data_IF_083722900551
#
_entry.id   IF_083722900551
#
_cell.length_a   1.000
_cell.length_b   1.000
_cell.length_c   1.000
_cell.angle_alpha   90.00
_cell.angle_beta   90.00
_cell.angle_gamma   90.00
#
_symmetry.space_group_name_H-M   'P 1'
#
loop_
_entity.id
_entity.type
_entity.pdbx_description
1 polymer ?
#
# COMPACT_ATOMS: atom_id res chain seq x y z
N UNK A 1 32.02 21.18 16.25
CA UNK A 1 32.39 19.78 15.79
C UNK A 1 31.96 18.71 17.15
N UNK A 2 31.32 18.24 17.32
CA UNK A 2 31.48 17.59 18.85
C UNK A 2 31.17 15.79 18.22
N UNK A 3 31.94 14.93 17.94
CA UNK A 3 31.90 13.61 17.82
C UNK A 3 31.28 13.09 19.46
N UNK A 4 30.07 12.63 19.02
CA UNK A 4 29.29 11.42 20.37
C UNK A 4 29.88 10.03 19.90
N UNK A 5 30.19 9.88 20.71
CA UNK A 5 31.01 7.76 20.06
C UNK A 5 29.36 7.54 20.57
N UNK A 6 29.26 6.62 19.75
CA UNK A 6 28.55 5.33 20.10
C UNK A 6 28.84 4.58 20.66
N UNK A 7 28.40 4.05 21.83
CA UNK A 7 29.06 2.96 22.86
C UNK A 7 27.90 2.02 22.23
N UNK A 8 28.76 1.02 21.94
CA UNK A 8 27.89 -0.16 21.59
C UNK A 8 27.72 -1.81 22.87
N UNK A 9 26.79 -1.12 23.64
CA UNK A 9 26.91 -2.03 24.26
C UNK A 9 24.90 -2.03 25.10
N UNK A 10 24.49 -3.52 24.61
CA UNK A 10 23.24 -3.96 25.06
C UNK A 10 21.77 -2.89 25.15
N UNK A 11 21.45 -2.91 23.88
CA UNK A 11 19.55 -2.28 24.48
C UNK A 11 18.50 -2.27 23.20
N UNK A 12 17.80 -2.80 22.87
CA UNK A 12 16.78 -2.85 22.31
C UNK A 12 16.57 -1.61 21.96
N UNK A 13 17.06 -0.97 20.85
CA UNK A 13 16.54 0.44 20.26
C UNK A 13 14.94 0.13 19.81
N UNK A 14 13.83 -0.03 20.32
CA UNK A 14 12.58 0.63 20.47
C UNK A 14 12.79 1.90 19.52
N UNK A 15 12.17 2.20 18.11
CA UNK A 15 11.83 3.25 17.42
C UNK A 15 10.87 3.72 18.48
N UNK A 16 10.44 4.83 18.55
CA UNK A 16 9.74 5.82 18.86
C UNK A 16 8.14 5.67 18.91
N UNK A 17 8.10 5.03 17.61
CA UNK A 17 6.59 3.85 17.04
C UNK A 17 6.32 2.83 17.79
N UNK A 18 7.14 2.28 18.55
CA UNK A 18 6.39 0.79 19.16
C UNK A 18 6.85 -0.32 18.26
N UNK A 19 7.67 -0.06 16.67
CA UNK A 19 7.97 -0.97 15.29
C UNK A 19 9.82 -1.65 15.94
N UNK A 20 9.61 -2.71 15.47
CA UNK A 20 10.68 -3.19 15.29
C UNK A 20 11.84 -2.41 14.29
N UNK A 21 12.94 -2.37 13.65
CA UNK A 21 13.62 -1.98 13.16
C UNK A 21 13.32 -3.02 11.99
N UNK A 22 13.36 -4.28 12.04
CA UNK A 22 13.38 -5.28 10.94
C UNK A 22 11.95 -6.21 11.04
N UNK A 23 10.89 -4.85 11.10
CA UNK A 23 9.26 -4.66 10.93
C UNK A 23 8.66 -5.79 10.03
N UNK A 24 8.06 -7.09 10.16
CA UNK A 24 7.66 -7.87 9.06
C UNK A 24 6.79 -7.06 8.51
N UNK A 25 6.29 -5.97 8.43
CA UNK A 25 5.58 -5.25 6.76
C UNK A 25 6.95 -4.41 5.88
N UNK A 26 7.78 -4.02 6.85
CA UNK A 26 8.96 -3.94 5.51
C UNK A 26 9.99 -5.02 5.76
N UNK A 27 9.86 -6.58 5.64
CA UNK A 27 10.33 -7.51 5.41
C UNK A 27 10.84 -7.50 3.95
N UNK A 28 9.60 -7.23 3.08
CA UNK A 28 10.12 -7.43 1.62
C UNK A 28 11.21 -6.43 1.06
N UNK A 29 11.04 -5.45 1.85
CA UNK A 29 12.55 -4.92 1.41
C UNK A 29 13.51 -4.71 2.19
N UNK A 30 13.94 -4.92 3.27
CA UNK A 30 15.02 -5.51 4.05
C UNK A 30 15.70 -6.51 3.57
N UNK A 31 14.88 -7.42 3.29
CA UNK A 31 15.13 -8.97 2.73
C UNK A 31 15.98 -8.68 0.80
N UNK A 32 15.71 -8.21 0.21
CA UNK A 32 15.92 -7.33 -0.86
C UNK A 32 16.96 -6.30 -0.74
N UNK A 33 17.20 -5.50 0.19
CA UNK A 33 18.25 -4.38 0.00
C UNK A 33 18.51 -4.34 1.36
N UNK A 34 19.39 -5.37 1.85
CA UNK A 34 20.11 -5.48 3.54
C UNK A 34 20.38 -4.17 3.85
N UNK A 35 21.03 -3.38 3.74
CA UNK A 35 21.60 -1.89 3.91
C UNK A 35 20.81 -1.43 4.13
N UNK A 36 19.12 -1.28 3.37
CA UNK A 36 18.13 -0.20 3.76
C UNK A 36 17.40 0.14 5.32
N UNK A 37 17.78 -1.34 6.19
CA UNK A 37 17.38 -1.20 7.42
C UNK A 37 17.99 -0.24 8.16
N UNK A 38 18.88 -0.12 8.07
CA UNK A 38 20.00 0.80 9.04
C UNK A 38 19.79 2.23 7.89
N UNK A 39 20.27 2.24 6.62
CA UNK A 39 20.10 3.91 5.83
C UNK A 39 18.40 4.15 6.34
N UNK A 40 17.40 3.58 6.29
CA UNK A 40 16.42 4.44 6.67
C UNK A 40 16.23 4.90 8.02
N UNK A 41 16.92 4.63 9.22
CA UNK A 41 17.06 5.30 10.86
C UNK A 41 18.00 6.59 10.72
N UNK A 42 18.44 7.08 9.27
CA UNK A 42 19.19 8.13 8.89
C UNK A 42 17.80 9.31 8.13
N UNK A 43 16.83 8.48 8.39
CA UNK A 43 15.38 9.64 7.76
C UNK A 43 14.41 9.75 8.55
N UNK A 44 13.89 11.14 8.64
CA UNK A 44 12.67 11.34 9.54
C UNK A 44 11.54 9.81 9.05
N UNK A 45 10.29 9.49 10.09
CA UNK A 45 9.69 9.05 9.86
C UNK A 45 8.34 9.43 9.75
N UNK A 46 7.64 9.73 8.40
CA UNK A 46 6.97 10.26 8.04
C UNK A 46 5.80 9.32 8.08
N UNK A 47 4.29 9.96 8.04
CA UNK A 47 3.10 8.97 8.05
C UNK A 47 2.27 9.84 7.11
N UNK A 48 2.13 9.18 5.91
CA UNK A 48 1.33 9.78 5.22
C UNK A 48 -0.40 9.49 5.72
N UNK A 49 -1.15 10.14 4.96
CA UNK A 49 -2.84 10.19 4.97
C UNK A 49 -3.44 8.64 4.67
N UNK A 50 -2.62 8.04 3.81
CA UNK A 50 -3.38 6.99 3.46
C UNK A 50 -2.65 5.71 4.84
N UNK A 51 -1.46 5.90 5.05
CA UNK A 51 -1.27 5.43 6.59
C UNK A 51 -1.67 5.51 7.79
N UNK A 52 -2.55 6.35 8.03
CA UNK A 52 -3.54 7.07 9.23
C UNK A 52 -4.72 6.61 8.90
N UNK A 53 -5.07 6.40 7.47
CA UNK A 53 -6.61 6.35 7.03
C UNK A 53 -6.37 4.11 6.89
N UNK A 54 -5.59 3.89 6.37
CA UNK A 54 -4.82 2.56 7.13
C UNK A 54 -5.48 2.20 8.76
N UNK A 55 -4.68 2.48 9.62
CA UNK A 55 -4.22 2.26 10.96
C UNK A 55 -6.33 2.61 11.38
N UNK A 56 -6.16 3.67 10.97
CA UNK A 56 -8.15 3.77 11.46
C UNK A 56 -9.03 2.30 10.93
N UNK A 57 -8.66 2.21 9.86
CA UNK A 57 -9.24 0.71 9.18
C UNK A 57 -9.15 -0.75 10.39
N UNK A 58 -8.03 -0.83 10.47
CA UNK A 58 -7.57 -2.04 11.29
C UNK A 58 -7.70 -1.58 12.68
N UNK A 59 -8.16 -0.04 13.49
CA UNK A 59 -8.75 -0.14 14.50
C UNK A 59 -10.09 -0.86 14.63
N UNK A 60 -11.05 -0.21 13.63
CA UNK A 60 -12.53 -0.90 12.95
C UNK A 60 -12.42 -2.67 12.81
N UNK A 61 -11.56 -2.69 12.05
CA UNK A 61 -11.90 -4.33 12.05
C UNK A 61 -11.36 -5.14 13.44
N UNK A 62 -10.74 -4.20 14.37
CA UNK A 62 -10.73 -5.17 15.79
C UNK A 62 -11.77 -4.73 16.19
N UNK A 63 -12.12 -3.66 16.42
CA UNK A 63 -13.36 -3.37 17.57
C UNK A 63 -14.58 -4.09 16.65
N UNK A 64 -15.04 -4.19 15.49
CA UNK A 64 -16.41 -5.13 15.24
C UNK A 64 -15.76 -6.69 15.12
N UNK A 65 -14.29 -7.13 15.16
CA UNK A 65 -14.65 -8.54 15.23
C UNK A 65 -14.53 -8.84 16.59
N UNK A 66 -13.94 -8.25 18.04
CA UNK A 66 -13.99 -8.49 19.22
C UNK A 66 -15.36 -7.88 19.44
N UNK A 67 -16.37 -7.64 18.77
CA UNK A 67 -18.22 -7.45 19.00
C UNK A 67 -18.43 -8.86 18.38
N UNK A 68 -18.36 -9.24 17.33
CA UNK A 68 -18.98 -10.04 16.79
C UNK A 68 -18.05 -11.63 17.42
N UNK A 69 -17.57 -11.75 18.33
CA UNK A 69 -16.88 -12.52 19.30
C UNK A 69 -17.42 -12.75 20.52
N UNK A 70 -18.29 -11.01 21.21
CA UNK A 70 -19.12 -11.07 22.14
C UNK A 70 -17.98 -10.76 22.99
N UNK A 71 -16.88 -9.90 22.47
CA UNK A 71 -15.85 -9.50 23.89
C UNK A 71 -16.29 -7.98 23.85
N UNK A 72 -15.38 -7.68 25.01
CA UNK A 72 -16.07 -6.03 24.88
C UNK A 72 -14.77 -5.36 24.19
N UNK A 73 -15.51 -4.32 23.67
CA UNK A 73 -14.77 -3.51 22.93
C UNK A 73 -15.33 -1.66 22.77
N UNK A 74 -14.50 -0.89 23.10
CA UNK A 74 -15.15 0.19 22.90
C UNK A 74 -14.68 0.55 21.25
N UNK A 75 -15.78 1.30 20.28
CA UNK A 75 -16.36 1.66 19.17
C UNK A 75 -14.84 3.10 19.22
N UNK A 76 -13.47 2.44 18.14
CA UNK A 76 -12.80 3.94 17.84
C UNK A 76 -13.70 5.32 17.15
N UNK A 77 -12.56 6.50 17.27
CA UNK A 77 -12.92 7.85 16.74
C UNK A 77 -12.31 7.80 15.80
N UNK A 78 -12.40 8.67 14.48
CA UNK A 78 -11.54 8.75 13.57
C UNK A 78 -12.07 9.89 12.40
N UNK A 79 -11.50 10.94 12.27
CA UNK A 79 -11.67 11.70 10.77
C UNK A 79 -12.31 10.55 9.91
N UNK A 80 -11.41 9.73 9.46
CA UNK A 80 -11.28 8.85 8.43
C UNK A 80 -12.79 7.53 8.35
N UNK A 81 -13.35 8.15 9.38
CA UNK A 81 -14.93 7.33 9.53
C UNK A 81 -16.04 6.96 8.32
N UNK A 82 -16.07 6.41 7.51
CA UNK A 82 -17.02 6.90 6.12
C UNK A 82 -17.20 5.67 6.05
N UNK A 83 -18.50 5.53 5.44
CA UNK A 83 -19.38 4.26 4.90
C UNK A 83 -18.77 3.24 4.28
N UNK A 84 -17.66 3.95 2.92
CA UNK A 84 -17.10 2.66 2.72
C UNK A 84 -15.76 2.48 3.22
N UNK A 85 -15.06 3.08 4.37
CA UNK A 85 -14.79 2.08 5.45
C UNK A 85 -15.37 1.27 6.27
N UNK A 86 -16.68 1.37 6.78
CA UNK A 86 -17.51 0.68 7.74
C UNK A 86 -17.81 -0.75 6.63
N UNK A 87 -18.54 -0.68 5.33
CA UNK A 87 -18.67 -1.51 4.50
C UNK A 87 -17.63 -2.88 4.25
N UNK A 88 -15.82 -2.04 4.01
CA UNK A 88 -14.94 -2.55 4.04
C UNK A 88 -14.65 -3.35 5.50
N UNK A 89 -14.79 -2.84 6.31
CA UNK A 89 -14.71 -3.67 7.71
C UNK A 89 -15.64 -4.48 8.15
N UNK A 90 -16.63 -4.39 7.59
CA UNK A 90 -18.17 -5.73 7.69
C UNK A 90 -17.75 -6.92 6.84
N UNK A 91 -17.34 -6.32 6.10
CA UNK A 91 -16.59 -8.02 4.92
C UNK A 91 -15.63 -8.67 5.49
N UNK A 92 -14.38 -8.03 5.69
CA UNK A 92 -13.54 -8.25 6.59
C UNK A 92 -14.10 -9.26 7.53
N UNK A 93 -14.89 -8.83 8.93
CA UNK A 93 -14.96 -9.84 9.73
C UNK A 93 -16.12 -10.84 9.35
N UNK A 94 -17.08 -10.81 8.50
CA UNK A 94 -17.69 -11.66 8.03
C UNK A 94 -16.76 -12.52 7.21
N UNK A 95 -15.76 -12.34 6.56
CA UNK A 95 -15.13 -13.33 5.80
C UNK A 95 -14.20 -14.03 7.10
N UNK A 96 -13.44 -13.25 8.41
CA UNK A 96 -13.06 -13.97 9.53
C UNK A 96 -14.02 -14.45 9.93
N UNK A 97 -14.79 -14.51 10.04
CA UNK A 97 -16.63 -15.45 10.72
C UNK A 97 -16.64 -16.54 10.21
N UNK A 98 -16.81 -16.63 8.81
CA UNK A 98 -16.66 -17.76 8.01
C UNK A 98 -15.17 -18.68 8.16
N UNK A 99 -14.35 -18.01 7.99
CA UNK A 99 -13.59 -18.50 7.88
C UNK A 99 -13.01 -19.81 9.54
N UNK A 100 -13.15 -19.07 10.47
CA UNK A 100 -13.68 -19.36 11.78
C UNK A 100 -14.62 -20.47 11.98
N UNK A 101 -15.91 -20.46 10.96
CA UNK A 101 -17.03 -21.66 10.94
C UNK A 101 -16.29 -22.64 10.33
N UNK A 102 -15.36 -22.64 9.63
CA UNK A 102 -14.80 -23.55 8.66
C UNK A 102 -13.48 -24.62 9.40
N UNK A 103 -12.94 -23.60 10.42
CA UNK A 103 -11.84 -24.18 11.64
C UNK A 103 -13.22 -25.31 12.70
N UNK A 104 -14.01 -24.30 13.07
CA UNK A 104 -14.82 -25.43 13.53
C UNK A 104 -15.46 -26.48 13.18
N UNK A 105 -15.26 -26.83 12.05
CA UNK A 105 -15.62 -27.62 11.52
C UNK A 105 -14.86 -28.98 11.03
N UNK A 106 -12.81 -29.15 11.84
CA UNK A 106 -12.02 -29.69 11.50
C UNK A 106 -11.38 -29.83 12.51
N UNK A 107 -11.63 -28.66 13.64
CA UNK A 107 -10.93 -28.92 14.87
C UNK A 107 -12.70 -28.27 16.02
N UNK A 108 -12.66 -29.09 17.14
CA UNK A 108 -13.14 -29.01 18.14
C UNK A 108 -13.40 -27.61 18.54
N UNK A 109 -12.67 -27.30 18.85
CA UNK A 109 -11.93 -26.21 19.66
C UNK A 109 -10.83 -25.07 18.81
N UNK A 110 -11.19 -24.53 17.90
CA UNK A 110 -10.05 -23.82 16.96
C UNK A 110 -10.22 -22.29 17.85
N UNK A 111 -9.24 -22.05 18.32
CA UNK A 111 -8.22 -20.68 18.89
C UNK A 111 -8.63 -19.24 18.12
N UNK A 112 -9.34 -18.67 18.18
CA UNK A 112 -9.03 -17.20 17.37
C UNK A 112 -8.52 -15.97 18.25
N UNK A 113 -7.04 -15.33 17.80
CA UNK A 113 -6.53 -13.91 18.21
C UNK A 113 -6.31 -13.12 17.18
N UNK A 114 -7.03 -12.31 17.85
CA UNK A 114 -7.23 -10.64 17.12
C UNK A 114 -5.95 -9.81 17.30
N UNK A 115 -5.32 -8.89 16.80
CA UNK A 115 -4.24 -8.35 17.08
C UNK A 115 -3.31 -8.38 18.11
N UNK A 116 -3.01 -10.04 17.77
CA UNK A 116 -1.88 -10.88 18.17
C UNK A 116 -0.56 -10.46 18.10
N UNK A 117 0.22 -9.49 19.42
CA UNK A 117 1.84 -9.13 19.40
C UNK A 117 2.44 -11.02 18.93
N UNK A 118 3.18 -11.37 18.31
CA UNK A 118 4.29 -12.21 17.35
C UNK A 118 5.11 -11.72 17.92
N UNK A 119 6.29 -12.97 18.35
CA UNK A 119 7.49 -12.59 18.41
C UNK A 119 8.29 -13.81 17.36
N UNK A 120 9.50 -13.45 16.72
CA UNK A 120 10.16 -14.28 15.50
C UNK A 120 11.45 -13.99 15.67
N UNK A 121 12.11 -13.33 17.01
CA UNK A 121 13.47 -13.28 17.34
C UNK A 121 14.35 -14.31 17.45
N UNK A 122 13.89 -15.43 17.37
CA UNK A 122 14.59 -16.91 16.78
C UNK A 122 15.51 -16.26 15.62
N UNK A 123 14.93 -15.67 14.49
CA UNK A 123 15.16 -15.82 13.32
C UNK A 123 15.86 -14.38 12.86
N UNK A 124 15.18 -13.36 13.56
CA UNK A 124 15.37 -11.91 13.15
C UNK A 124 15.54 -10.99 14.22
N UNK A 125 16.83 -10.54 14.43
CA UNK A 125 16.85 -9.91 15.99
C UNK A 125 16.17 -8.63 16.16
N UNK A 126 15.58 -8.65 17.24
CA UNK A 126 14.30 -8.16 17.99
C UNK A 126 13.30 -7.66 16.52
N UNK A 127 13.26 -9.10 16.26
CA UNK A 127 11.78 -9.60 15.15
C UNK A 127 10.74 -9.70 16.31
N UNK A 128 9.20 -8.54 16.19
CA UNK A 128 8.17 -8.62 16.48
C UNK A 128 6.96 -8.01 15.62
N UNK A 129 5.76 -8.24 15.25
CA UNK A 129 4.92 -7.85 14.55
C UNK A 129 3.23 -7.97 15.62
N UNK A 130 2.60 -7.31 15.22
CA UNK A 130 1.26 -7.45 15.81
C UNK A 130 0.15 -8.09 14.19
N UNK A 131 0.00 -9.31 14.43
CA UNK A 131 -1.02 -10.48 13.19
C UNK A 131 -2.59 -9.85 13.78
N UNK A 132 -3.36 -9.16 12.87
CA UNK A 132 -4.28 -8.77 12.47
C UNK A 132 -5.46 -9.80 13.06
N UNK A 133 -5.31 -10.78 12.42
CA UNK A 133 -6.02 -11.86 12.65
C UNK A 133 -5.21 -13.71 13.24
N UNK A 134 -5.79 -13.93 13.96
CA UNK A 134 -4.39 -15.59 14.14
C UNK A 134 -6.14 -16.93 14.20
N UNK A 135 -5.86 -17.59 12.91
CA UNK A 135 -7.04 -18.66 13.95
C UNK A 135 -6.09 -20.09 13.73
N UNK A 136 -6.33 -20.68 15.28
CA UNK A 136 -5.37 -21.59 15.60
C UNK A 136 -6.13 -22.99 15.71
N UNK A 137 -5.77 -23.76 14.90
CA UNK A 137 -6.38 -25.25 14.85
C UNK A 137 -6.03 -26.14 14.83
N UNK A 138 -6.32 -27.66 15.25
CA UNK A 138 -5.55 -28.98 14.93
C UNK A 138 -5.22 -28.83 13.52
N UNK A 139 -3.45 -29.30 13.33
CA UNK A 139 -2.79 -29.19 12.02
C UNK A 139 -2.76 -28.14 11.22
N UNK A 140 -3.86 -26.85 11.29
CA UNK A 140 -3.70 -25.56 10.40
C UNK A 140 -3.53 -23.83 11.61
N UNK A 141 -2.99 -23.37 11.02
CA UNK A 141 -2.48 -22.11 11.11
C UNK A 141 -3.14 -21.18 10.28
N UNK A 142 -4.25 -20.18 10.53
CA UNK A 142 -4.37 -19.13 9.26
C UNK A 142 -4.28 -18.18 9.89
N UNK A 143 -3.53 -17.22 9.26
CA UNK A 143 -3.25 -15.62 9.60
C UNK A 143 -3.57 -14.88 8.22
N UNK A 144 -5.00 -14.22 9.06
CA UNK A 144 -5.94 -13.21 8.15
C UNK A 144 -4.99 -11.73 8.28
N UNK A 145 -4.42 -10.98 7.42
CA UNK A 145 -4.06 -9.64 7.31
C UNK A 145 -4.95 -8.47 6.16
N UNK A 146 -5.27 -7.64 6.88
CA UNK A 146 -6.05 -6.67 5.89
C UNK A 146 -5.33 -5.91 5.82
N UNK A 147 -5.91 -5.62 4.29
CA UNK A 147 -5.08 -4.21 4.07
C UNK A 147 -6.11 -2.77 3.22
N UNK A 148 -6.30 -2.37 4.10
CA UNK A 148 -7.25 -0.97 3.70
C UNK A 148 -6.87 -0.49 1.70
N UNK A 149 -5.66 -0.30 1.57
CA UNK A 149 -4.99 0.71 1.11
C UNK A 149 -5.15 0.53 -0.52
N UNK A 150 -5.45 1.32 -1.70
CA UNK A 150 -5.83 1.25 -2.81
C UNK A 150 -4.57 1.20 -3.66
N UNK A 151 -3.38 1.80 -3.00
CA UNK A 151 -2.29 1.50 -4.00
C UNK A 151 -1.06 0.84 -4.99
N UNK A 152 -1.61 -0.21 -3.84
CA UNK A 152 -0.27 -1.23 -4.72
C UNK A 152 -1.13 -2.57 -4.25
N UNK A 153 -1.42 -3.32 -5.27
CA UNK A 153 -1.97 -4.68 -4.95
C UNK A 153 -0.92 -6.14 -4.37
N UNK A 154 -1.52 -6.28 -3.10
CA UNK A 154 -0.80 -7.57 -2.59
C UNK A 154 -0.86 -8.91 -2.82
N UNK A 155 -0.55 -9.40 -2.66
CA UNK A 155 -0.50 -11.15 -2.72
C UNK A 155 0.24 -11.71 -1.59
N UNK A 156 -1.14 -12.90 -1.62
CA UNK A 156 -0.39 -13.57 0.08
C UNK A 156 0.58 -14.66 -0.46
N UNK A 157 0.73 -15.10 -1.70
CA UNK A 157 2.18 -15.51 -2.33
C UNK A 157 3.28 -14.87 -2.03
N UNK A 158 3.97 -16.11 -1.50
CA UNK A 158 5.25 -15.35 -0.95
C UNK A 158 5.37 -14.48 -0.01
N UNK A 159 4.51 -13.63 0.37
CA UNK A 159 4.42 -12.35 1.39
C UNK A 159 5.48 -12.53 2.35
N UNK A 160 6.66 -12.31 2.90
CA UNK A 160 7.64 -12.22 3.74
C UNK A 160 6.92 -11.69 4.95
N UNK A 161 5.75 -10.44 5.27
CA UNK A 161 5.16 -10.29 6.17
C UNK A 161 4.61 -11.00 6.68
N UNK A 162 3.38 -12.10 5.79
CA UNK A 162 2.69 -13.11 6.32
C UNK A 162 3.78 -14.25 7.21
N UNK A 163 4.99 -14.61 6.58
CA UNK A 163 5.96 -15.25 6.65
C UNK A 163 6.40 -15.12 8.16
N UNK A 164 6.44 -13.81 8.27
CA UNK A 164 7.02 -13.28 9.24
C UNK A 164 5.88 -14.04 10.57
N UNK A 165 4.87 -13.58 10.56
CA UNK A 165 3.52 -13.61 11.21
C UNK A 165 3.43 -14.66 11.54
N UNK A 166 3.60 -15.80 10.35
CA UNK A 166 3.84 -17.50 10.99
C UNK A 166 4.75 -17.78 11.85
N UNK A 167 6.16 -17.49 11.82
CA UNK A 167 7.26 -17.88 12.42
C UNK A 167 6.87 -17.72 13.84
N UNK A 168 6.35 -16.23 14.31
CA UNK A 168 6.16 -15.72 15.74
C UNK A 168 5.39 -16.69 16.35
N UNK A 169 3.52 -16.75 15.11
CA UNK A 169 2.61 -17.58 15.53
C UNK A 169 3.63 -19.34 16.22
N UNK A 170 4.00 -19.77 15.47
CA UNK A 170 4.37 -21.05 15.65
C UNK A 170 5.14 -21.05 16.67
N UNK A 171 6.35 -19.71 17.01
CA UNK A 171 6.84 -20.08 18.23
C UNK A 171 6.26 -20.04 19.55
N UNK A 172 5.00 -19.66 19.38
CA UNK A 172 3.79 -19.68 20.50
C UNK A 172 3.05 -20.55 20.28
N UNK A 173 2.37 -21.09 19.90
CA UNK A 173 1.14 -22.42 19.16
C UNK A 173 1.43 -23.66 19.17
N UNK A 174 2.89 -23.59 18.17
CA UNK A 174 3.27 -25.48 18.04
C UNK A 174 3.40 -26.25 18.84
N UNK A 175 3.86 -25.92 20.39
CA UNK A 175 3.57 -26.82 21.39
C UNK A 175 2.60 -27.18 21.98
N UNK A 176 1.18 -26.72 21.48
CA UNK A 176 -0.05 -27.15 21.95
C UNK A 176 -0.73 -27.29 20.95
N UNK A 177 -0.75 -27.06 19.09
CA UNK A 177 -1.32 -27.95 18.31
C UNK A 177 -0.28 -28.34 17.31
N UNK A 178 -0.55 -29.31 17.41
CA UNK A 178 0.11 -30.24 15.71
C UNK A 178 0.21 -29.27 14.21
N UNK A 179 0.79 -27.88 14.33
CA UNK A 179 0.40 -27.28 12.86
C UNK A 179 1.25 -27.71 11.78
N UNK A 180 0.73 -28.52 10.95
CA UNK A 180 1.41 -28.75 9.54
C UNK A 180 1.31 -27.98 8.33
N UNK A 181 0.48 -27.53 8.48
CA UNK A 181 -0.30 -26.38 7.40
C UNK A 181 0.10 -24.95 7.58
N UNK A 182 0.04 -24.12 7.12
CA UNK A 182 0.25 -22.42 7.03
C UNK A 182 -0.89 -21.67 6.06
N UNK A 183 -1.89 -21.24 6.14
CA UNK A 183 -3.19 -20.70 5.30
C UNK A 183 -2.67 -19.07 5.79
N UNK A 184 -2.22 -18.02 4.99
CA UNK A 184 -1.90 -16.96 4.89
C UNK A 184 -2.73 -16.07 4.30
N UNK A 185 -3.80 -15.58 4.30
CA UNK A 185 -4.51 -14.28 3.37
C UNK A 185 -4.28 -12.90 3.44
N UNK A 186 -4.07 -12.49 2.40
CA UNK A 186 -4.47 -10.98 2.48
C UNK A 186 -6.08 -10.75 2.15
N UNK A 187 -6.56 -10.06 3.07
CA UNK A 187 -8.05 -9.55 2.42
C UNK A 187 -8.24 -8.09 2.29
N UNK A 188 -8.35 -7.34 1.06
CA UNK A 188 -8.25 -6.54 0.72
C UNK A 188 -9.31 -5.54 0.03
N UNK A 189 -10.19 -5.25 0.84
CA UNK A 189 -11.37 -5.31 -0.19
C UNK A 189 -11.85 -3.91 -0.99
N UNK A 190 -11.16 -2.65 -1.31
CA UNK A 190 -11.25 -1.78 -1.93
C UNK A 190 -10.82 -2.16 -3.15
N UNK A 191 -9.92 -3.17 -3.27
CA UNK A 191 -9.29 -3.87 -4.61
C UNK A 191 -9.95 -5.19 -5.01
N UNK A 192 -11.40 -5.87 -4.25
CA UNK A 192 -11.55 -7.14 -4.18
C UNK A 192 -10.93 -7.81 -4.53
N UNK A 193 -9.46 -7.95 -3.50
CA UNK A 193 -9.03 -8.68 -3.73
C UNK A 193 -8.97 -9.62 -2.62
N UNK A 194 -9.19 -11.39 -2.49
CA UNK A 194 -8.81 -11.98 -1.14
C UNK A 194 -7.82 -12.94 -1.87
N UNK A 195 -6.52 -12.75 -1.53
CA UNK A 195 -5.09 -13.84 -2.01
C UNK A 195 -4.69 -14.64 -0.77
N UNK A 196 -4.91 -15.64 -1.26
CA UNK A 196 -4.45 -17.09 0.34
C UNK A 196 -3.01 -17.87 -0.41
N UNK A 197 -2.48 -18.35 0.38
CA UNK A 197 -1.09 -18.91 0.46
C UNK A 197 -1.02 -20.07 1.19
N UNK A 198 -0.84 -21.38 0.98
CA UNK A 198 -0.70 -22.43 1.77
C UNK A 198 0.72 -22.67 1.77
N UNK A 199 1.42 -22.51 2.54
CA UNK A 199 2.41 -23.48 2.74
C UNK A 199 2.49 -24.48 4.02
N UNK A 200 3.62 -25.57 3.98
CA UNK A 200 3.61 -26.64 4.92
C UNK A 200 4.90 -25.83 6.20
N UNK A 201 4.43 -26.09 7.27
CA UNK A 201 5.56 -25.91 8.51
C UNK A 201 6.83 -25.71 8.44
N UNK A 202 7.50 -27.38 7.59
CA UNK A 202 8.84 -27.64 7.30
C UNK A 202 9.20 -26.89 5.96
N UNK A 203 8.56 -26.10 5.31
CA UNK A 203 9.60 -25.30 4.21
C UNK A 203 9.31 -23.89 4.56
N UNK A 204 7.99 -23.33 5.59
CA UNK A 204 8.51 -22.03 5.96
C UNK A 204 9.70 -22.06 6.96
N UNK A 205 9.58 -23.02 7.79
CA UNK A 205 11.13 -23.08 9.05
C UNK A 205 12.39 -23.01 7.99
N UNK A 206 12.44 -23.56 6.82
CA UNK A 206 13.40 -24.03 5.93
C UNK A 206 13.39 -22.73 5.28
N UNK A 207 12.99 -22.02 4.89
CA UNK A 207 12.85 -20.53 4.32
C UNK A 207 13.52 -19.71 5.88
N UNK A 208 12.96 -20.06 6.75
CA UNK A 208 13.43 -18.86 7.96
C UNK A 208 14.87 -18.93 8.25
N UNK A 209 15.43 -20.25 7.94
CA UNK A 209 16.91 -20.34 8.32
C UNK A 209 18.04 -19.99 7.17
N UNK A 210 17.38 -20.90 5.93
CA UNK A 210 18.18 -20.92 4.53
C UNK A 210 18.07 -18.90 4.13
N UNK A 211 17.10 -18.12 4.19
CA UNK A 211 17.02 -16.91 3.88
C UNK A 211 16.69 -15.77 4.91
N UNK A 212 15.80 -16.16 5.59
CA UNK A 212 15.61 -14.87 6.54
C UNK A 212 16.49 -14.84 7.31
N UNK A 213 17.26 -15.22 8.49
CA UNK A 213 17.95 -15.36 9.36
C UNK A 213 19.29 -14.78 8.50
N UNK A 214 19.84 -15.03 8.07
CA UNK A 214 21.10 -14.49 7.22
C UNK A 214 20.81 -13.17 6.71
N UNK A 215 19.55 -13.01 5.65
CA UNK A 215 19.85 -11.67 5.50
C UNK A 215 18.90 -10.67 6.43
N UNK A 216 18.43 -11.04 7.28
CA UNK A 216 18.22 -10.59 8.81
C UNK A 216 19.79 -9.77 9.61
N UNK A 217 20.74 -11.06 9.86
CA UNK A 217 21.70 -10.69 10.36
C UNK A 217 22.64 -9.59 9.64
N UNK A 218 22.46 -9.68 8.34
CA UNK A 218 23.22 -8.70 7.37
C UNK A 218 22.60 -7.41 7.81
N UNK A 219 21.09 -6.90 7.42
CA UNK A 219 20.24 -6.02 7.49
C UNK A 219 20.07 -5.28 8.64
N UNK A 220 20.40 -5.61 9.95
CA UNK A 220 20.39 -5.41 11.18
C UNK A 220 22.10 -4.76 11.67
N UNK A 221 22.72 -5.12 10.66
CA UNK A 221 24.41 -4.53 10.27
C UNK A 221 24.45 -3.48 9.70
N UNK A 222 23.63 -3.32 9.25
CA UNK A 222 23.44 -2.33 7.09
C UNK A 222 24.28 -2.93 6.37
N UNK A 223 24.79 -4.47 6.38
CA UNK A 223 25.52 -4.79 5.57
C UNK A 223 24.94 -5.73 4.11
N UNK A 224 26.46 -5.89 3.01
CA UNK A 224 25.39 -6.05 1.79
C UNK A 224 25.24 -5.18 0.57
N UNK A 225 24.84 -5.59 -0.38
CA UNK A 225 24.56 -4.67 -1.33
C UNK A 225 23.48 -3.98 -1.04
N UNK A 226 23.57 -2.52 -1.74
CA UNK A 226 22.18 -1.63 -2.50
C UNK A 226 21.71 -2.59 -3.39
N UNK A 227 20.61 -2.44 -3.33
CA UNK A 227 19.27 -3.39 -4.83
C UNK A 227 18.09 -2.37 -4.82
N UNK A 228 18.33 -1.87 -5.94
CA UNK A 228 16.95 -1.44 -6.89
C UNK A 228 15.86 -2.26 -6.81
N UNK A 229 14.40 -1.99 -7.07
CA UNK A 229 13.62 -2.66 -7.34
C UNK A 229 11.91 -2.08 -6.28
N UNK A 230 11.06 -2.78 -7.03
CA UNK A 230 9.79 -2.09 -6.61
C UNK A 230 9.37 -1.96 -4.78
N UNK A 231 10.77 -2.59 -4.21
CA UNK A 231 10.27 -2.67 -2.40
C UNK A 231 10.81 -0.87 -2.11
N UNK A 232 11.85 -0.16 -3.21
CA UNK A 232 11.87 1.38 -3.07
C UNK A 232 10.52 2.07 -3.02
N UNK A 233 9.54 1.58 -3.56
CA UNK A 233 8.45 2.90 -3.20
C UNK A 233 7.85 3.12 -1.67
N UNK A 234 8.18 2.29 -1.06
CA UNK A 234 8.75 2.45 0.81
C UNK A 234 9.71 2.45 1.25
N UNK A 235 10.60 2.89 0.76
CA UNK A 235 11.70 3.26 1.17
C UNK A 235 12.17 4.97 1.73
N UNK A 236 12.35 5.24 2.59
CA UNK A 236 12.43 6.19 3.29
C UNK A 236 14.07 6.77 2.42
N UNK A 237 14.69 5.94 2.29
CA UNK A 237 15.86 6.78 1.71
C UNK A 237 16.14 6.80 0.34
N UNK A 238 14.80 6.29 -0.21
CA UNK A 238 14.60 6.01 -2.22
C UNK A 238 14.86 7.28 -2.62
N UNK A 239 14.78 8.34 -2.61
CA UNK A 239 14.86 9.79 -3.58
C UNK A 239 16.27 9.75 -3.35
N UNK A 240 16.90 10.09 -2.28
CA UNK A 240 18.77 10.49 -2.23
C UNK A 240 19.26 8.63 -2.10
N UNK A 241 18.76 8.16 -2.79
CA UNK A 241 19.71 6.54 -3.00
C UNK A 241 20.56 6.42 -4.26
N UNK A 242 21.72 6.39 -4.38
CA UNK A 242 22.74 6.30 -5.25
C UNK A 242 22.22 5.26 -6.10
N UNK A 243 22.22 4.07 -5.60
CA UNK A 243 21.61 2.52 -6.46
C UNK A 243 20.21 2.91 -7.23
N UNK A 244 19.36 3.44 -6.70
CA UNK A 244 18.35 3.91 -7.30
C UNK A 244 18.50 4.91 -8.42
N UNK A 245 19.03 6.25 -7.99
CA UNK A 245 19.29 6.57 -9.27
C UNK A 245 20.28 5.95 -10.20
N UNK A 246 21.21 5.34 -10.22
CA UNK A 246 21.85 4.88 -11.22
C UNK A 246 21.00 3.90 -11.88
N UNK A 247 20.29 3.01 -11.27
CA UNK A 247 19.40 1.93 -12.02
C UNK A 247 18.44 2.67 -12.81
N UNK A 248 18.14 4.23 -12.50
CA UNK A 248 16.98 4.85 -13.19
C UNK A 248 17.38 5.57 -14.12
N UNK A 249 18.90 6.17 -14.42
CA UNK A 249 19.38 6.81 -15.36
C UNK A 249 19.96 5.53 -16.19
N UNK A 250 20.06 4.27 -15.71
CA UNK A 250 20.43 3.14 -16.88
C UNK A 250 20.29 3.68 -18.38
N UNK A 251 18.89 3.77 -18.60
CA UNK A 251 18.40 4.51 -19.58
C UNK A 251 18.88 5.83 -20.56
N UNK A 252 19.15 6.94 -19.65
CA UNK A 252 19.76 8.21 -20.15
C UNK A 252 21.53 8.00 -20.58
N UNK A 253 22.30 6.77 -20.10
CA UNK A 253 23.20 6.41 -20.43
C UNK A 253 23.15 5.42 -21.61
N UNK A 254 22.19 4.67 -21.86
CA UNK A 254 22.16 3.88 -23.78
C UNK A 254 22.63 4.61 -24.37
N UNK A 255 23.53 3.95 -25.04
CA UNK A 255 23.94 4.57 -26.75
C UNK A 255 23.12 3.99 -27.18
N UNK A 256 22.58 4.60 -28.07
CA UNK A 256 21.55 4.69 -29.32
C UNK A 256 22.42 4.47 -30.35
N UNK A 257 22.52 3.45 -31.15
CA UNK A 257 23.24 3.30 -32.02
C UNK A 257 22.23 3.80 -33.34
N UNK A 258 23.12 4.24 -34.74
CA UNK A 258 22.55 4.38 -36.04
C UNK A 258 21.76 3.19 -36.47
N UNK A 259 20.62 2.93 -37.25
CA UNK A 259 19.88 4.38 -37.70
C UNK A 259 19.38 4.96 -36.98
N UNK A 260 19.20 6.40 -37.09
CA UNK A 260 19.12 7.03 -36.36
C UNK A 260 17.01 7.23 -35.95
N UNK A 261 16.53 6.35 -36.10
CA UNK A 261 15.55 6.44 -35.72
C UNK A 261 15.52 4.60 -34.69
N UNK A 262 14.57 4.97 -33.64
CA UNK A 262 14.71 3.70 -32.72
C UNK A 262 13.36 2.69 -33.63
N UNK A 263 14.12 1.05 -33.53
CA UNK A 263 13.29 0.17 -34.15
C UNK A 263 12.12 -0.35 -32.65
N UNK A 264 11.20 -0.86 -33.07
CA UNK A 264 10.05 -1.23 -32.27
C UNK A 264 10.25 -2.01 -31.04
N UNK A 265 11.17 -2.50 -31.14
CA UNK A 265 12.27 -3.42 -29.85
C UNK A 265 12.43 -2.54 -28.66
N UNK A 266 13.44 -1.75 -29.46
CA UNK A 266 14.15 -0.34 -28.66
C UNK A 266 12.62 0.40 -27.65
N UNK A 267 11.85 0.75 -28.28
CA UNK A 267 10.73 1.23 -28.01
C UNK A 267 10.11 0.76 -26.83
N UNK A 268 9.80 -0.90 -26.97
CA UNK A 268 9.04 -1.78 -26.16
C UNK A 268 10.24 -2.16 -24.68
N UNK A 269 11.63 -2.17 -25.07
CA UNK A 269 12.09 -1.81 -23.73
C UNK A 269 12.37 -0.23 -23.16
N UNK A 270 12.18 0.44 -23.78
CA UNK A 270 12.28 2.09 -23.20
C UNK A 270 10.92 1.86 -22.71
N UNK A 271 9.47 1.64 -23.30
CA UNK A 271 8.17 1.60 -22.33
C UNK A 271 8.03 0.99 -21.24
N UNK A 272 9.03 -0.14 -20.95
CA UNK A 272 8.88 -0.94 -19.46
C UNK A 272 9.96 -0.23 -18.71
N UNK A 273 10.77 1.00 -18.67
CA UNK A 273 11.63 1.81 -18.06
C UNK A 273 10.45 3.44 -17.91
N UNK A 274 9.95 3.39 -18.85
CA UNK A 274 9.73 4.98 -18.50
C UNK A 274 8.66 5.38 -17.77
N UNK A 275 7.85 4.20 -16.59
CA UNK A 275 6.96 4.86 -15.20
C UNK A 275 7.70 5.10 -14.08
N UNK A 276 8.98 4.04 -13.71
CA UNK A 276 9.49 4.36 -12.90
C UNK A 276 10.40 5.22 -13.24
N UNK A 277 10.72 5.82 -14.19
CA UNK A 277 12.06 6.61 -14.36
C UNK A 277 10.91 8.35 -14.06
N UNK A 278 10.35 8.11 -14.66
CA UNK A 278 9.10 9.21 -14.73
C UNK A 278 8.60 9.76 -12.95
N UNK A 279 8.07 8.41 -12.55
CA UNK A 279 7.94 8.49 -11.24
C UNK A 279 9.32 8.62 -10.06
N UNK A 280 10.42 8.49 -10.70
CA UNK A 280 11.45 8.80 -9.79
C UNK A 280 11.98 10.23 -10.01
N UNK A 281 11.93 10.63 -11.47
CA UNK A 281 11.57 11.90 -11.19
C UNK A 281 11.07 13.05 -10.52
N UNK A 282 9.93 12.64 -10.08
CA UNK A 282 9.03 13.56 -9.94
C UNK A 282 9.43 13.47 -8.41
N UNK A 283 9.79 11.98 -7.63
CA UNK A 283 9.94 12.01 -6.47
C UNK A 283 11.22 12.92 -5.91
N UNK A 284 12.00 12.97 -6.65
CA UNK A 284 13.45 14.09 -6.43
C UNK A 284 13.08 15.58 -7.01
N UNK A 285 11.88 15.84 -7.43
CA UNK A 285 11.35 17.68 -7.02
C UNK A 285 10.35 17.28 -6.49
N UNK A 286 9.78 16.75 -6.23
CA UNK A 286 9.00 16.70 -4.43
C UNK A 286 9.90 17.28 -3.44
N UNK A 287 11.27 16.08 -3.27
CA UNK A 287 11.85 16.38 -2.66
C UNK A 287 13.13 17.71 -2.55
N UNK A 288 12.89 18.24 -3.26
CA UNK A 288 13.84 19.39 -3.77
C UNK A 288 13.01 20.65 -3.01
N UNK A 289 12.10 20.54 -3.66
CA UNK A 289 10.80 21.69 -3.17
C UNK A 289 10.75 21.49 -1.44
N UNK A 290 10.35 20.54 -1.42
CA UNK A 290 9.93 20.47 0.25
C UNK A 290 10.93 20.72 0.76
N UNK A 291 12.32 20.31 0.45
CA UNK A 291 13.82 20.74 1.15
C UNK A 291 13.95 22.12 1.27
N UNK A 292 13.52 22.63 0.63
CA UNK A 292 13.67 24.46 0.10
C UNK A 292 12.76 24.84 0.98
N UNK A 293 11.38 24.27 0.75
CA UNK A 293 10.18 25.26 1.66
C UNK A 293 10.16 25.11 2.95
N UNK A 294 10.91 23.53 3.28
CA UNK A 294 10.43 23.23 5.43
C UNK A 294 11.30 23.70 5.81
N UNK A 295 12.66 23.65 5.14
CA UNK A 295 13.99 23.46 5.93
C UNK A 295 14.95 24.43 4.85
N UNK A 296 14.84 25.66 4.18
CA UNK A 296 15.28 26.48 3.34
C UNK A 296 16.05 26.41 2.73
N UNK A 297 17.03 24.81 2.29
CA UNK A 297 17.76 24.55 1.68
C UNK A 297 17.46 25.01 0.20
N UNK A 298 19.03 25.86 0.38
CA UNK A 298 19.37 26.33 -1.17
C UNK A 298 19.86 25.43 -2.38
N UNK A 299 19.30 25.33 -3.72
CA UNK A 299 19.81 24.63 -4.98
C UNK A 299 19.99 25.23 -5.71
N UNK A 300 21.77 25.28 -6.13
CA UNK A 300 21.92 25.93 -7.38
C UNK A 300 21.69 25.94 -8.44
N UNK A 301 21.19 27.02 -9.17
CA UNK A 301 20.49 26.77 -10.50
C UNK A 301 18.67 27.40 -10.08
N UNK A 302 18.39 26.85 -9.10
CA UNK A 302 16.73 27.22 -9.09
C UNK A 302 16.71 27.57 -8.06
N UNK A 303 15.01 28.48 -7.94
CA UNK A 303 14.66 28.80 -6.77
C UNK A 303 13.20 28.61 -6.47
N UNK A 304 12.54 28.53 -5.34
CA UNK A 304 11.11 28.73 -5.38
C UNK A 304 10.24 29.88 -5.68
N UNK A 305 9.32 29.48 -6.30
CA UNK A 305 8.30 30.30 -6.88
C UNK A 305 6.97 30.34 -6.58
N UNK A 306 5.65 31.44 -6.59
CA UNK A 306 4.33 30.91 -6.37
C UNK A 306 4.11 30.30 -7.59
N UNK A 307 3.39 29.56 -7.29
CA UNK A 307 2.61 28.66 -8.55
C UNK A 307 1.26 29.39 -9.28
N UNK A 308 1.18 28.99 -10.45
CA UNK A 308 0.25 29.47 -11.18
C UNK A 308 -0.64 29.04 -10.17
N UNK A 309 -1.55 30.20 -9.50
CA UNK A 309 -3.25 30.51 -9.15
C UNK A 309 -3.65 30.84 -9.70
N UNK A 310 -5.05 29.64 -9.88
CA UNK A 310 -6.68 30.27 -10.22
C UNK A 310 -7.11 31.15 -9.88
N UNK A 311 -7.65 31.98 -10.63
CA UNK A 311 -8.96 33.15 -9.60
C UNK A 311 -9.86 32.51 -9.18
N UNK A 312 -10.39 33.17 -8.04
CA UNK A 312 -11.30 32.09 -7.54
C UNK A 312 -12.26 33.95 -6.74
N UNK A 313 -13.59 33.56 -6.51
CA UNK A 313 -14.78 34.46 -5.90
C UNK A 313 -13.77 34.24 -4.52
N UNK A 314 -13.80 35.33 -3.39
CA UNK A 314 -13.63 35.40 -2.19
C UNK A 314 -14.55 35.14 -1.21
N UNK A 315 -15.85 36.07 -2.21
CA UNK A 315 -17.06 35.66 -1.36
C UNK A 315 -17.82 35.20 -2.42
N UNK A 316 -18.56 34.11 -2.39
CA UNK A 316 -19.74 33.84 -3.84
C UNK A 316 -20.77 34.62 -3.46
N UNK A 317 -21.68 34.56 -2.20
CA UNK A 317 -22.54 35.27 -1.73
C UNK A 317 -22.27 36.47 -2.12
N UNK A 318 -21.46 37.64 -1.87
CA UNK A 318 -21.05 38.79 -2.19
C UNK A 318 -20.55 39.36 -3.28
N UNK A 319 -20.65 38.18 -4.33
CA UNK A 319 -20.50 38.19 -5.89
C UNK A 319 -21.52 38.37 -6.73
N UNK A 320 -22.40 37.39 -5.84
CA UNK A 320 -24.09 37.13 -6.70
C UNK A 320 -24.76 38.14 -6.23
N UNK A 321 -25.10 38.70 -4.95
CA UNK A 321 -25.34 40.39 -4.64
C UNK A 321 -24.82 41.11 -5.27
N UNK A 322 -23.85 41.23 -5.47
CA UNK A 322 -23.34 42.51 -6.38
C UNK A 322 -23.79 42.49 -8.01
N UNK A 323 -23.78 41.15 -7.66
CA UNK A 323 -24.24 40.98 -9.68
C UNK A 323 -25.72 41.55 -10.09
N UNK A 324 -26.40 41.17 -9.28
CA UNK A 324 -27.71 41.50 -9.43
C UNK A 324 -28.12 42.81 -8.96
N UNK A 325 -27.47 43.59 -8.09
CA UNK A 325 -27.46 45.07 -8.10
C UNK A 325 -27.42 45.72 -9.62
N UNK A 326 -26.01 45.09 -9.88
CA UNK A 326 -26.01 45.91 -11.51
C UNK A 326 -26.44 45.08 -12.65
N UNK A 327 -27.70 44.36 -12.54
CA UNK A 327 -28.58 44.13 -13.05
C UNK A 327 -28.69 42.55 -13.97
N UNK A 328 -27.42 41.73 -13.47
CA UNK A 328 -26.78 40.43 -13.92
C UNK A 328 -27.76 39.37 -13.61
N UNK A 329 -28.49 39.34 -13.63
CA UNK A 329 -29.56 37.90 -13.39
C UNK A 329 -29.42 36.52 -13.75
N UNK A 330 -28.95 36.50 -14.95
CA UNK A 330 -28.11 34.81 -15.29
C UNK A 330 -27.11 34.68 -14.97
N UNK A 331 -26.75 34.57 -13.82
CA UNK A 331 -25.39 34.37 -13.04
C UNK A 331 -24.98 32.98 -12.70
N UNK A 332 -25.99 31.95 -12.60
CA UNK A 332 -25.91 30.39 -12.63
C UNK A 332 -25.98 30.09 -13.54
N UNK A 333 -24.71 28.63 -13.41
CA UNK A 333 -24.91 27.62 -14.21
C UNK A 333 -25.63 26.24 -13.43
N UNK A 334 -26.80 26.09 -13.61
CA UNK A 334 -27.16 24.58 -12.91
C UNK A 334 -26.74 23.43 -13.62
N UNK A 335 -26.23 22.54 -13.51
CA UNK A 335 -25.60 21.21 -14.07
C UNK A 335 -26.14 19.85 -12.97
N UNK A 336 -26.54 19.17 -13.52
CA UNK A 336 -26.74 17.84 -12.93
C UNK A 336 -25.78 17.56 -11.83
N UNK A 337 -26.21 17.10 -10.55
CA UNK A 337 -25.41 17.14 -9.47
C UNK A 337 -24.57 15.73 -10.22
N UNK A 338 -23.44 15.26 -9.75
CA UNK A 338 -22.63 13.82 -9.94
C UNK A 338 -23.40 12.41 -10.37
N UNK A 339 -23.28 12.02 -10.98
CA UNK A 339 -23.65 10.44 -10.69
C UNK A 339 -23.42 9.48 -9.19
N UNK A 340 -22.37 9.92 -8.72
CA UNK A 340 -22.11 9.56 -7.61
C UNK A 340 -22.93 10.85 -6.22
N UNK A 341 -22.70 11.10 -6.76
CA UNK A 341 -24.00 12.19 -5.56
C UNK A 341 -25.44 11.99 -5.66
N UNK A 342 -25.82 11.89 -7.50
CA UNK A 342 -27.32 11.32 -7.22
C UNK A 342 -27.38 9.75 -6.47
N UNK A 343 -26.51 9.03 -7.07
CA UNK A 343 -26.34 7.68 -6.09
C UNK A 343 -26.47 7.65 -4.44
N UNK A 344 -25.90 8.83 -4.06
CA UNK A 344 -26.04 8.75 -2.46
C UNK A 344 -27.35 9.69 -1.92
N UNK A 345 -27.53 10.13 -2.81
CA UNK A 345 -28.99 10.92 -3.01
C UNK A 345 -30.37 9.47 -2.72
N UNK A 346 -30.56 9.09 -3.65
CA UNK A 346 -31.02 7.98 -3.79
C UNK A 346 -31.11 6.47 -3.76
N UNK A 347 -29.78 6.48 -2.78
CA UNK A 347 -29.79 5.02 -2.46
C UNK A 347 -29.06 3.83 -3.74
N UNK A 348 -28.55 3.38 -3.34
CA UNK A 348 -27.93 2.53 -4.66
C UNK A 348 -28.83 1.15 -5.71
N UNK A 349 -29.70 0.94 -5.18
CA UNK A 349 -30.81 0.35 -5.14
C UNK A 349 -31.90 1.22 -5.90
N UNK A 350 -32.37 2.31 -5.59
CA UNK A 350 -33.54 2.87 -6.11
C UNK A 350 -32.58 3.45 -7.67
N UNK A 351 -31.47 3.89 -7.06
CA UNK A 351 -30.56 4.63 -8.63
C UNK A 351 -30.52 3.76 -9.88
N UNK A 352 -30.19 2.51 -9.50
CA UNK A 352 -30.34 1.46 -10.20
C UNK A 352 -31.26 1.33 -11.07
N UNK A 353 -32.90 1.30 -10.69
CA UNK A 353 -33.96 0.90 -10.58
C UNK A 353 -34.37 2.26 -12.08
N UNK A 354 -34.29 2.96 -11.25
CA UNK A 354 -34.85 4.30 -11.57
C UNK A 354 -33.87 5.46 -12.81
N UNK A 355 -32.93 5.30 -12.76
CA UNK A 355 -31.84 5.79 -13.67
C UNK A 355 -31.02 5.11 -14.49
N UNK A 356 -30.56 3.59 -14.22
CA UNK A 356 -29.94 2.65 -14.49
C UNK A 356 -29.83 2.55 -16.37
N UNK A 357 -31.00 2.73 -16.78
CA UNK A 357 -31.37 3.30 -18.77
C UNK A 357 -30.52 3.94 -18.84
N UNK A 358 -30.87 5.17 -18.26
CA UNK A 358 -29.89 6.48 -18.53
C UNK A 358 -28.68 6.99 -18.11
N UNK A 359 -27.85 5.59 -18.14
CA UNK A 359 -26.31 5.23 -17.60
C UNK A 359 -25.73 4.99 -18.86
N UNK A 360 -25.19 5.44 -19.15
CA UNK A 360 -24.06 4.74 -19.80
C UNK A 360 -22.70 4.98 -19.39
N UNK A 361 -21.62 3.98 -19.81
CA UNK A 361 -20.35 4.26 -19.13
C UNK A 361 -19.44 4.09 -20.88
N UNK A 362 -19.06 5.57 -21.49
CA UNK A 362 -18.47 5.53 -22.72
C UNK A 362 -17.03 5.06 -22.54
N UNK A 363 -16.90 4.30 -23.51
CA UNK A 363 -15.58 3.93 -23.67
C UNK A 363 -14.36 4.22 -23.20
N UNK A 364 -13.70 4.13 -22.25
CA UNK A 364 -12.06 4.90 -22.38
C UNK A 364 -11.19 4.56 -23.11
N UNK A 365 -10.65 5.90 -23.33
CA UNK A 365 -9.16 6.62 -24.62
C UNK A 365 -8.37 5.36 -24.35
N UNK A 366 -8.39 4.92 -25.53
CA UNK A 366 -7.29 4.05 -25.59
C UNK A 366 -5.91 4.52 -24.61
N UNK A 367 -5.81 3.25 -23.65
CA UNK A 367 -4.11 3.51 -23.21
C UNK A 367 -3.09 2.71 -23.30
N UNK A 368 -1.58 2.57 -23.22
CA UNK A 368 -1.02 1.57 -23.99
C UNK A 368 -0.82 1.69 -22.19
N UNK A 369 -0.58 0.35 -21.76
CA UNK A 369 -0.35 -0.47 -20.31
C UNK A 369 0.86 -1.58 -20.29
N UNK A 370 1.09 -2.10 -19.80
CA UNK A 370 2.06 -3.37 -19.30
C UNK A 370 1.15 -4.65 -19.34
N UNK A 371 1.24 -5.69 -20.06
CA UNK A 371 0.74 -6.97 -20.31
C UNK A 371 0.01 -7.47 -19.09
N UNK A 372 0.84 -7.14 -18.06
CA UNK A 372 0.19 -7.63 -16.53
C UNK A 372 -0.56 -6.87 -16.29
N UNK A 373 -1.32 -5.99 -16.95
CA UNK A 373 -2.48 -5.59 -16.03
C UNK A 373 -4.06 -6.28 -16.84
N UNK A 374 -4.69 -6.37 -15.44
CA UNK A 374 -5.59 -6.91 -15.92
C UNK A 374 -6.97 -6.80 -16.88
N UNK A 375 -7.04 -5.51 -17.28
CA UNK A 375 -8.07 -4.99 -18.08
C UNK A 375 -7.68 -5.67 -19.07
N UNK A 376 -8.66 -6.26 -20.39
CA UNK A 376 -8.81 -7.16 -21.74
C UNK A 376 -8.38 -5.94 -22.96
N UNK A 377 -7.30 -6.48 -23.27
CA UNK A 377 -6.58 -5.83 -24.47
C UNK A 377 -7.70 -5.25 -25.92
N UNK A 378 -7.66 -4.24 -25.93
CA UNK A 378 -8.44 -3.61 -27.06
C UNK A 378 -8.52 -4.22 -28.61
N UNK A 379 -9.01 -4.27 -29.02
CA UNK A 379 -8.91 -5.22 -30.39
C UNK A 379 -8.84 -3.68 -31.74
N UNK A 380 -7.47 -3.71 -32.08
CA UNK A 380 -7.06 -2.18 -32.62
C UNK A 380 -8.21 -2.05 -34.04
N UNK A 381 -8.38 -3.29 -34.38
CA UNK A 381 -8.89 -3.32 -36.13
C UNK A 381 -10.52 -2.74 -35.97
N UNK A 382 -11.08 -2.42 -34.65
CA UNK A 382 -12.43 -2.11 -35.21
C UNK A 382 -12.66 -0.34 -34.41
N UNK A 383 -11.35 -0.42 -33.85
CA UNK A 383 -11.04 1.50 -33.45
C UNK A 383 -11.05 2.46 -34.59
N UNK A 384 -11.07 2.11 -35.57
CA UNK A 384 -10.67 3.25 -36.34
C UNK A 384 -12.30 3.49 -36.97
N UNK A 385 -12.67 2.52 -36.62
CA UNK A 385 -14.52 2.43 -37.68
C UNK A 385 -15.21 3.44 -36.65
N UNK A 386 -14.99 3.38 -34.92
CA UNK A 386 -15.68 3.35 -33.98
C UNK A 386 -15.87 5.45 -34.00
N UNK A 387 -14.27 5.95 -34.63
CA UNK A 387 -14.01 6.75 -34.01
C UNK A 387 -14.31 8.42 -35.64
N UNK A 388 -14.74 7.25 -36.31
CA UNK A 388 -14.96 7.78 -37.44
C UNK A 388 -16.42 8.34 -37.57
N UNK A 389 -17.29 8.22 -36.90
CA UNK A 389 -18.73 8.28 -36.84
C UNK A 389 -19.09 9.80 -36.65
N UNK A 390 -18.28 10.15 -35.26
CA UNK A 390 -18.09 11.32 -34.72
C UNK A 390 -17.57 12.68 -35.05
N UNK A 391 -17.72 12.70 -36.79
CA UNK A 391 -17.59 13.94 -37.02
C UNK A 391 -18.66 14.80 -37.56
#
# INVERSE_FOLDING_TARGET
>A
MTKQKVDCTTGARETDLGHAVLSPSSSHRWLNCTPSAMLELEFENTSSSAAEEGTAAHAFCEHKLKKALHMRSKRPVSDYDSDEMQECTDAYVDYVMEQLEIAKQKCNDPMILIEQKVDFSEYVPDGFGTADCLIVSDETLHIIDFKYGLGVLVEAYENSQMKCYALGALAIYESLYDIKEISMTIFQPRRENISTYIIHTSELKKWAEEVLKPKAEMAIKGEGEYCSGEWCKFCRASVRCRERAEDKLKLAKKEFKLPPLLTDEEIEEILSIIPDLTKWANDIMNYATESAVNHGKQWTGFKIVEGRSARKYKDENAVIKKAKEYGYTDIFKSSLITLTDMQKLMGKTKFEEVLGDLIIQPSGKPTLVPESDKRKAMNISNINDEFMEEK
#
